data_IF_455945301339
#
_entry.id   IF_455945301339
#
_cell.length_a   1.000
_cell.length_b   1.000
_cell.length_c   1.000
_cell.angle_alpha   90.00
_cell.angle_beta   90.00
_cell.angle_gamma   90.00
#
_symmetry.space_group_name_H-M   'P 1'
#
loop_
_entity.id
_entity.type
_entity.pdbx_description
1 polymer ?
#
# COMPACT_ATOMS: atom_id res chain seq x y z
N UNK A 1 -1.11 34.27 6.38
CA UNK A 1 -0.54 33.61 5.66
C UNK A 1 -1.30 32.00 6.27
N UNK A 2 -1.15 31.95 7.33
CA UNK A 2 -1.53 30.42 8.04
C UNK A 2 -2.84 30.19 8.00
N UNK A 3 -4.22 31.19 7.66
CA UNK A 3 -5.30 31.70 7.08
C UNK A 3 -5.48 31.30 5.86
N UNK A 4 -4.53 30.96 4.97
CA UNK A 4 -4.48 30.88 3.68
C UNK A 4 -4.03 29.36 3.40
N UNK A 5 -3.48 29.32 4.48
CA UNK A 5 -2.79 27.45 4.48
C UNK A 5 -3.46 26.89 5.56
N UNK A 6 -4.54 27.48 5.56
CA UNK A 6 -5.86 26.76 6.16
C UNK A 6 -6.14 25.29 5.15
N UNK A 7 -5.72 23.90 5.67
CA UNK A 7 -5.80 22.80 5.39
C UNK A 7 -6.78 22.64 4.29
N UNK A 8 -6.37 22.25 2.73
CA UNK A 8 -7.69 22.48 1.97
C UNK A 8 -8.34 20.96 2.23
N UNK A 9 -9.19 20.69 3.95
CA UNK A 9 -9.47 19.24 3.86
C UNK A 9 -9.37 18.91 5.22
N UNK A 10 -8.01 19.66 6.51
CA UNK A 10 -7.02 19.24 7.42
C UNK A 10 -6.86 18.00 7.23
N UNK A 11 -6.90 16.93 8.38
CA UNK A 11 -6.29 15.50 8.38
C UNK A 11 -7.73 14.94 7.22
N UNK A 12 -7.26 14.15 6.37
CA UNK A 12 -8.37 13.18 6.26
C UNK A 12 -9.21 12.43 6.94
N UNK A 13 -10.51 12.28 6.88
CA UNK A 13 -11.03 11.51 7.51
C UNK A 13 -10.89 10.08 7.02
N UNK A 14 -10.66 8.93 8.42
CA UNK A 14 -10.81 7.65 8.12
C UNK A 14 -12.05 7.42 7.09
N UNK A 15 -10.86 6.81 5.80
CA UNK A 15 -12.35 6.29 4.99
C UNK A 15 -12.95 5.67 5.53
N UNK A 16 -14.49 5.63 5.58
CA UNK A 16 -15.25 4.76 5.73
C UNK A 16 -15.39 3.47 5.19
N UNK A 17 -15.54 2.62 5.64
CA UNK A 17 -15.12 0.95 4.80
C UNK A 17 -16.17 0.56 4.16
N UNK A 18 -17.23 1.11 3.81
CA UNK A 18 -18.60 1.31 2.96
C UNK A 18 -19.02 2.46 2.27
N UNK A 19 -19.44 2.83 0.91
CA UNK A 19 -19.84 3.88 0.28
C UNK A 19 -21.45 3.91 1.57
N UNK A 20 -21.96 5.00 0.76
CA UNK A 20 -22.94 5.55 1.65
C UNK A 20 -23.17 5.64 3.26
N UNK A 21 -24.50 6.06 3.87
CA UNK A 21 -24.77 5.71 5.09
C UNK A 21 -25.63 4.85 5.43
N UNK A 22 -25.60 4.45 6.33
CA UNK A 22 -26.60 3.32 6.86
C UNK A 22 -27.78 3.83 7.61
N UNK A 23 -27.87 5.24 7.69
CA UNK A 23 -28.91 5.38 8.54
C UNK A 23 -29.79 6.91 7.57
N UNK A 24 -28.59 7.10 6.59
CA UNK A 24 -29.19 8.02 5.40
C UNK A 24 -30.32 8.02 4.76
N UNK A 25 -30.75 8.50 3.76
CA UNK A 25 -31.87 8.22 2.44
C UNK A 25 -31.84 7.05 2.32
N UNK A 26 -33.43 6.51 1.10
CA UNK A 26 -32.99 4.93 0.93
C UNK A 26 -31.70 4.65 -0.41
N UNK A 27 -31.56 5.79 -0.71
CA UNK A 27 -30.75 5.77 -1.73
C UNK A 27 -29.42 4.98 -0.91
N UNK A 28 -28.47 6.21 -0.05
CA UNK A 28 -27.44 5.62 0.66
C UNK A 28 -27.75 4.41 1.39
N UNK A 29 -28.62 4.45 2.32
CA UNK A 29 -28.57 2.99 2.80
C UNK A 29 -28.65 1.68 1.30
N UNK A 30 -29.12 1.84 0.28
CA UNK A 30 -29.13 0.91 -0.82
C UNK A 30 -27.57 0.64 -1.47
N UNK A 31 -26.89 1.51 -1.12
CA UNK A 31 -25.21 2.15 -1.52
C UNK A 31 -24.66 1.52 -0.22
N UNK A 32 -25.15 2.01 0.65
CA UNK A 32 -23.89 1.01 2.13
C UNK A 32 -24.31 -0.37 1.70
N UNK A 33 -25.73 -1.36 1.77
CA UNK A 33 -25.76 -2.86 1.50
C UNK A 33 -25.06 -3.37 0.19
N UNK A 34 -24.75 -2.38 -0.95
CA UNK A 34 -24.37 -2.86 -1.90
C UNK A 34 -22.83 -3.23 -1.74
N UNK A 35 -22.22 -1.56 -0.98
CA UNK A 35 -21.08 -1.42 -1.24
C UNK A 35 -20.23 -2.79 0.31
N UNK A 36 -21.12 -3.03 0.75
CA UNK A 36 -21.06 -4.47 2.12
C UNK A 36 -21.26 -5.47 1.13
N UNK A 37 -21.91 -5.55 0.52
CA UNK A 37 -22.05 -7.17 0.01
C UNK A 37 -20.91 -7.36 -0.83
N UNK A 38 -20.61 -6.60 -2.05
CA UNK A 38 -19.28 -6.53 -2.55
C UNK A 38 -18.38 -6.72 -2.03
N UNK A 39 -18.50 -6.03 -0.40
CA UNK A 39 -16.91 -6.40 0.14
C UNK A 39 -16.92 -7.18 0.38
N UNK A 40 -17.87 -8.06 1.16
CA UNK A 40 -17.93 -9.60 1.25
C UNK A 40 -17.45 -10.63 0.11
N UNK A 41 -18.22 -10.07 -0.59
CA UNK A 41 -17.85 -11.28 -2.29
C UNK A 41 -16.37 -11.33 -2.53
N UNK A 42 -15.72 -9.86 -2.56
CA UNK A 42 -14.78 -9.70 -2.83
C UNK A 42 -13.85 -10.58 -1.59
N UNK A 43 -14.10 -10.56 -0.67
CA UNK A 43 -13.33 -11.08 0.71
C UNK A 43 -13.21 -12.74 0.09
N UNK A 44 -14.30 -13.23 0.27
CA UNK A 44 -14.53 -14.60 -0.26
C UNK A 44 -13.67 -15.19 -1.39
N UNK A 45 -13.81 -14.07 -2.55
CA UNK A 45 -13.39 -14.64 -3.69
C UNK A 45 -11.69 -14.51 -3.66
N UNK A 46 -10.90 -13.41 -2.69
CA UNK A 46 -9.51 -13.57 -2.53
C UNK A 46 -9.50 -14.51 -1.24
N UNK A 47 -9.84 -15.14 -0.81
CA UNK A 47 -10.03 -16.06 0.05
C UNK A 47 -9.26 -17.63 -0.84
N UNK A 48 -11.04 -17.89 -1.53
CA UNK A 48 -11.19 -19.00 -1.90
C UNK A 48 -9.95 -19.24 -3.37
N UNK A 49 -9.85 -17.93 -3.72
CA UNK A 49 -8.73 -17.65 -5.50
C UNK A 49 -7.20 -17.77 -4.51
N UNK A 50 -6.99 -16.67 -3.60
CA UNK A 50 -5.85 -17.63 -3.20
C UNK A 50 -5.43 -18.73 -2.65
N UNK A 51 -6.24 -19.84 -1.52
CA UNK A 51 -6.23 -21.01 -1.95
C UNK A 51 -5.92 -21.72 -2.86
N UNK A 52 -6.73 -21.80 -4.29
CA UNK A 52 -6.55 -22.36 -5.49
C UNK A 52 -5.49 -21.72 -6.20
N UNK A 53 -4.76 -20.84 -5.73
CA UNK A 53 -3.51 -20.78 -6.75
C UNK A 53 -2.46 -21.58 -7.31
N UNK A 54 -2.09 -22.38 -8.57
CA UNK A 54 -1.65 -23.75 -9.13
C UNK A 54 -0.22 -23.41 -8.27
N UNK A 55 0.58 -22.31 -8.70
CA UNK A 55 1.85 -21.72 -8.01
C UNK A 55 1.71 -22.11 -6.56
N UNK A 56 1.17 -22.03 -5.68
CA UNK A 56 0.90 -22.49 -4.17
C UNK A 56 0.58 -23.59 -3.66
N UNK A 57 -0.07 -24.43 -5.17
CA UNK A 57 -0.75 -26.01 -4.72
C UNK A 57 0.33 -26.20 -5.28
N UNK A 58 1.25 -26.65 -5.98
CA UNK A 58 2.66 -27.47 -6.66
C UNK A 58 3.94 -27.02 -5.60
N UNK A 59 3.51 -26.31 -4.78
CA UNK A 59 5.15 -26.17 -3.57
C UNK A 59 4.10 -27.21 -2.07
N UNK A 60 3.00 -28.06 -2.28
CA UNK A 60 2.93 -28.82 -1.61
C UNK A 60 3.17 -29.83 -1.97
N UNK A 61 3.46 -30.47 -3.37
CA UNK A 61 4.17 -32.00 -3.82
C UNK A 61 5.40 -31.81 -3.47
N UNK A 62 6.58 -30.45 -3.22
CA UNK A 62 7.83 -30.85 -2.76
C UNK A 62 8.55 -30.66 -1.47
N UNK A 63 7.02 -31.10 -0.36
CA UNK A 63 7.31 -30.95 0.73
C UNK A 63 7.55 -32.49 1.33
N UNK A 64 8.58 -33.00 2.07
CA UNK A 64 8.88 -34.40 2.28
C UNK A 64 7.58 -35.27 3.18
N UNK A 65 6.82 -34.25 4.06
CA UNK A 65 6.19 -34.77 4.75
C UNK A 65 4.78 -34.17 5.09
N UNK A 66 4.05 -34.56 5.87
CA UNK A 66 2.40 -33.58 6.56
C UNK A 66 2.81 -32.94 7.24
N UNK A 67 3.93 -33.26 8.30
CA UNK A 67 3.78 -32.59 9.64
C UNK A 67 5.06 -31.09 9.11
N UNK A 68 5.51 -31.38 8.26
CA UNK A 68 6.76 -30.38 7.21
C UNK A 68 5.88 -29.21 6.69
N UNK A 69 4.84 -29.67 5.96
CA UNK A 69 3.62 -28.81 5.40
C UNK A 69 3.15 -28.19 6.32
N UNK A 70 2.76 -28.32 7.77
CA UNK A 70 2.11 -27.58 8.35
C UNK A 70 2.64 -27.33 9.08
N UNK A 71 3.85 -27.01 9.74
CA UNK A 71 5.09 -26.40 10.14
C UNK A 71 5.44 -25.09 9.03
N UNK A 72 5.57 -25.39 7.97
CA UNK A 72 6.25 -24.95 6.89
C UNK A 72 4.67 -23.47 6.70
N UNK A 73 3.38 -23.82 6.70
CA UNK A 73 2.01 -22.95 7.06
C UNK A 73 2.14 -21.90 8.11
N UNK A 74 2.52 -22.70 9.13
CA UNK A 74 2.57 -21.96 10.52
C UNK A 74 3.07 -21.14 10.28
N UNK A 75 4.54 -21.00 9.94
CA UNK A 75 5.56 -19.89 9.48
C UNK A 75 5.30 -18.99 8.84
N UNK A 76 4.58 -19.14 7.71
CA UNK A 76 3.82 -18.47 6.71
C UNK A 76 2.67 -17.85 7.09
N UNK A 77 1.91 -17.71 7.65
CA UNK A 77 0.99 -17.75 8.78
C UNK A 77 1.41 -16.68 9.29
N UNK A 78 2.81 -16.63 10.29
CA UNK A 78 3.25 -15.77 11.34
C UNK A 78 4.11 -15.01 10.40
N UNK A 79 4.72 -15.27 9.40
CA UNK A 79 4.96 -14.20 8.90
C UNK A 79 4.12 -13.19 7.87
N UNK A 80 3.18 -13.46 7.63
CA UNK A 80 2.18 -12.89 6.84
C UNK A 80 1.08 -11.83 7.50
N UNK A 81 1.09 -12.61 9.10
CA UNK A 81 0.29 -11.77 9.98
C UNK A 81 1.31 -10.74 10.43
N UNK A 82 2.47 -10.65 10.64
CA UNK A 82 3.45 -9.76 11.21
C UNK A 82 3.54 -8.54 10.06
N UNK A 83 3.22 -8.89 8.88
CA UNK A 83 3.53 -8.04 7.56
C UNK A 83 2.07 -7.58 7.51
N UNK A 84 0.94 -8.11 7.27
CA UNK A 84 -0.37 -7.21 7.87
C UNK A 84 -0.35 -6.54 8.73
N UNK A 85 -0.23 -6.83 9.70
CA UNK A 85 -0.07 -5.73 10.99
C UNK A 85 1.42 -4.43 10.56
N UNK A 86 2.13 -4.67 10.26
CA UNK A 86 3.10 -3.96 10.01
C UNK A 86 2.83 -2.82 9.01
N UNK A 87 1.80 -3.34 8.11
CA UNK A 87 1.27 -2.22 6.91
C UNK A 87 0.45 -1.30 7.35
N UNK A 88 -0.42 -1.43 8.28
CA UNK A 88 -1.37 -0.26 8.43
C UNK A 88 -0.71 0.50 9.44
N UNK A 89 0.40 0.15 10.79
CA UNK A 89 1.18 1.34 11.30
C UNK A 89 2.23 1.40 10.41
N UNK A 90 2.99 1.68 9.34
CA UNK A 90 3.69 1.76 8.26
C UNK A 90 2.63 3.19 8.22
N UNK A 91 1.28 2.78 7.35
CA UNK A 91 0.68 3.77 6.88
C UNK A 91 0.11 4.97 7.87
N UNK A 92 -0.01 4.85 9.17
CA UNK A 92 -0.32 5.98 9.90
C UNK A 92 1.18 6.53 9.88
N UNK A 93 2.41 5.88 10.27
CA UNK A 93 3.59 6.79 10.76
C UNK A 93 4.13 7.78 9.69
N UNK A 94 3.90 7.14 8.63
CA UNK A 94 3.97 7.84 7.35
C UNK A 94 2.95 8.85 7.18
N UNK A 95 1.95 8.96 7.27
CA UNK A 95 1.13 9.80 7.42
C UNK A 95 1.18 11.14 8.29
N UNK A 96 1.22 10.73 9.42
CA UNK A 96 2.18 11.34 10.66
C UNK A 96 3.16 12.17 10.19
N UNK A 97 4.39 11.75 9.88
CA UNK A 97 5.33 12.05 9.09
C UNK A 97 5.33 13.28 8.13
N UNK A 98 4.38 13.21 7.54
CA UNK A 98 4.33 13.55 6.05
C UNK A 98 3.03 15.36 6.93
N UNK A 99 2.56 15.09 7.69
CA UNK A 99 1.68 16.25 8.36
C UNK A 99 2.72 16.76 9.16
N UNK A 100 3.35 16.58 10.18
CA UNK A 100 4.86 17.13 10.71
C UNK A 100 5.58 17.71 10.47
N UNK A 101 5.87 16.92 9.18
CA UNK A 101 7.06 17.57 8.34
C UNK A 101 7.51 18.18 7.33
N UNK A 102 6.66 18.01 6.36
CA UNK A 102 5.83 18.26 4.88
C UNK A 102 5.29 19.27 4.98
N UNK A 103 3.66 19.22 5.49
CA UNK A 103 2.74 20.18 5.11
C UNK A 103 3.36 21.48 5.87
N UNK A 104 3.13 22.60 5.50
CA UNK A 104 3.12 23.99 5.64
C UNK A 104 4.93 24.29 5.64
N UNK A 105 5.39 23.29 5.21
CA UNK A 105 6.99 24.01 4.60
C UNK A 105 6.66 24.77 3.23
N UNK A 106 7.67 25.58 3.14
CA UNK A 106 7.73 26.04 1.41
C UNK A 106 8.27 25.07 0.54
N UNK A 107 7.33 25.47 -0.62
CA UNK A 107 7.76 24.91 -2.04
C UNK A 107 8.92 24.92 -2.11
N UNK A 108 10.12 25.97 -2.04
CA UNK A 108 11.33 25.89 -2.12
C UNK A 108 12.36 25.40 -1.27
N UNK A 109 11.89 24.95 -0.09
CA UNK A 109 12.11 24.28 0.93
C UNK A 109 12.09 22.88 0.58
N UNK A 110 11.28 22.07 0.16
CA UNK A 110 11.04 20.91 0.03
C UNK A 110 12.21 19.78 -0.01
N UNK A 111 12.32 19.22 0.24
CA UNK A 111 13.11 17.64 0.36
C UNK A 111 13.45 17.24 -1.11
N UNK A 112 14.95 16.96 -1.47
CA UNK A 112 15.02 16.45 -2.93
C UNK A 112 14.57 15.55 -3.39
N UNK A 113 14.04 14.59 -2.08
CA UNK A 113 14.23 13.07 -2.48
C UNK A 113 12.28 13.59 -3.06
N UNK A 114 11.44 14.32 -2.89
CA UNK A 114 10.19 14.73 -3.72
C UNK A 114 10.63 14.99 -4.99
N UNK A 115 11.40 16.14 -5.30
CA UNK A 115 11.76 15.87 -6.81
C UNK A 115 12.22 14.59 -7.54
N UNK A 116 12.80 14.18 -7.00
CA UNK A 116 13.64 13.14 -7.77
C UNK A 116 12.43 11.84 -7.79
N UNK A 117 11.39 11.89 -7.16
CA UNK A 117 10.72 10.56 -7.36
C UNK A 117 9.51 11.35 -8.55
N UNK A 118 9.16 12.88 -8.44
CA UNK A 118 8.53 13.48 -9.34
C UNK A 118 8.60 13.26 -10.82
N UNK A 119 10.35 13.16 -10.81
CA UNK A 119 10.63 13.16 -11.89
C UNK A 119 10.88 11.97 -12.75
N UNK A 120 10.85 10.91 -11.66
CA UNK A 120 10.22 9.34 -12.08
C UNK A 120 9.00 9.19 -12.83
N UNK A 121 8.01 9.69 -11.75
CA UNK A 121 6.74 9.30 -12.42
C UNK A 121 5.77 10.26 -11.28
N UNK A 122 5.15 10.95 -12.55
CA UNK A 122 4.04 12.30 -11.87
C UNK A 122 3.05 11.15 -11.15
N UNK A 123 2.71 10.24 -11.26
CA UNK A 123 1.64 9.46 -10.75
C UNK A 123 2.03 8.74 -9.69
N UNK A 124 3.17 8.78 -9.31
CA UNK A 124 3.72 8.14 -8.15
C UNK A 124 3.92 9.26 -6.74
N UNK A 125 4.34 10.37 -7.14
CA UNK A 125 4.39 11.63 -6.62
C UNK A 125 4.08 12.74 -7.14
N UNK A 126 2.87 13.78 -7.16
CA UNK A 126 3.34 15.07 -7.32
C UNK A 126 2.80 16.21 -6.32
N UNK A 127 3.50 17.26 -6.65
CA UNK A 127 3.25 18.53 -5.46
C UNK A 127 2.73 19.46 -6.16
N UNK A 128 1.81 20.55 -6.22
CA UNK A 128 1.46 21.24 -6.94
C UNK A 128 0.65 22.06 -5.96
N UNK A 129 1.38 23.74 -6.43
CA UNK A 129 0.77 24.67 -5.71
C UNK A 129 -0.53 25.09 -6.22
N UNK A 130 -1.87 24.67 -5.38
CA UNK A 130 -3.24 24.72 -6.34
C UNK A 130 -3.64 26.38 -5.84
N UNK A 131 -3.25 26.56 -4.80
CA UNK A 131 -3.75 28.12 -4.15
C UNK A 131 -2.91 28.73 -4.23
N UNK A 132 -1.95 28.69 -4.82
CA UNK A 132 -0.60 29.85 -4.86
C UNK A 132 0.26 30.53 -4.01
N UNK A 133 0.18 30.23 -2.53
CA UNK A 133 0.60 30.47 -1.17
C UNK A 133 2.25 30.16 -1.06
N UNK A 134 2.64 29.39 -2.19
CA UNK A 134 3.67 28.75 -1.86
C UNK A 134 3.93 27.83 -0.58
N UNK A 135 3.27 27.68 -0.08
CA UNK A 135 3.59 26.65 1.05
C UNK A 135 2.51 25.14 0.77
N UNK A 136 3.31 24.26 1.12
CA UNK A 136 2.89 22.49 1.03
C UNK A 136 1.30 22.32 1.98
N UNK A 137 0.84 22.28 1.12
CA UNK A 137 -0.56 21.75 2.14
C UNK A 137 -1.03 20.12 1.99
N UNK A 138 -1.47 19.43 2.67
CA UNK A 138 -1.61 18.03 2.76
C UNK A 138 -2.86 17.68 1.11
N UNK A 139 -3.73 18.79 0.20
CA UNK A 139 -4.68 18.27 -0.74
C UNK A 139 -3.43 18.66 -1.88
N UNK A 140 -2.00 19.05 -1.92
CA UNK A 140 -0.83 19.72 -2.76
C UNK A 140 -0.23 18.65 -2.89
N UNK A 141 -0.15 17.53 -2.03
CA UNK A 141 0.79 16.51 -2.13
C UNK A 141 -0.01 15.39 -2.35
N UNK A 142 0.39 14.98 -3.36
CA UNK A 142 -0.33 13.32 -4.29
C UNK A 142 0.90 12.14 -3.94
N UNK A 143 0.38 11.03 -3.32
CA UNK A 143 1.12 10.01 -3.06
C UNK A 143 0.83 8.60 -3.32
N UNK A 144 1.12 8.41 -4.41
CA UNK A 144 0.49 6.73 -4.81
C UNK A 144 0.79 6.05 -3.45
N UNK A 145 -0.38 4.88 -3.26
CA UNK A 145 -0.17 3.95 -2.18
C UNK A 145 1.18 3.44 -2.49
N UNK A 146 1.85 2.82 -3.59
CA UNK A 146 2.94 2.08 -4.02
C UNK A 146 4.21 2.58 -3.41
N UNK A 147 4.26 3.82 -3.74
CA UNK A 147 5.26 4.93 -2.89
C UNK A 147 5.73 4.65 -1.98
N UNK A 148 4.30 4.67 -0.95
CA UNK A 148 4.80 4.43 0.49
C UNK A 148 5.84 4.03 1.32
N UNK A 149 5.78 3.01 0.61
CA UNK A 149 6.46 1.83 1.13
C UNK A 149 8.02 2.20 1.14
N UNK A 150 8.09 2.25 -0.52
CA UNK A 150 9.67 3.01 -1.02
C UNK A 150 10.43 4.05 -0.74
N UNK A 151 9.25 4.70 -0.69
CA UNK A 151 9.68 6.72 0.03
C UNK A 151 10.07 6.11 1.70
N UNK A 152 9.64 5.59 2.61
CA UNK A 152 9.15 5.33 3.47
C UNK A 152 10.56 5.91 4.39
N UNK A 153 11.82 4.86 3.90
CA UNK A 153 13.30 5.62 4.55
C UNK A 153 13.72 6.63 3.91
N UNK A 154 12.92 7.42 3.33
CA UNK A 154 13.36 8.59 2.80
C UNK A 154 12.86 9.56 3.66
N UNK A 155 11.70 9.59 3.81
CA UNK A 155 10.53 10.34 4.92
C UNK A 155 10.95 9.92 6.21
N UNK A 156 11.14 8.80 6.66
CA UNK A 156 12.04 9.07 7.96
C UNK A 156 13.89 9.42 8.40
N UNK A 157 14.56 10.19 7.52
CA UNK A 157 15.57 10.27 7.48
C UNK A 157 16.61 9.54 7.37
N UNK A 158 16.09 8.22 7.32
CA UNK A 158 17.20 6.88 7.49
C UNK A 158 18.03 7.25 6.09
N UNK A 159 19.39 6.32 5.73
CA UNK A 159 20.47 6.56 5.13
C UNK A 159 20.28 5.81 3.85
N UNK A 160 20.23 6.00 2.51
CA UNK A 160 19.76 5.79 1.47
C UNK A 160 20.17 4.02 1.16
N UNK A 161 21.23 3.95 2.39
CA UNK A 161 21.00 2.46 1.91
C UNK A 161 20.17 1.39 2.47
N UNK A 162 19.37 2.01 3.37
CA UNK A 162 18.39 1.24 3.86
C UNK A 162 16.45 1.74 2.76
N UNK A 163 17.15 2.44 1.86
CA UNK A 163 15.91 2.74 0.73
C UNK A 163 16.49 1.81 -0.27
N UNK A 164 17.68 1.51 -0.73
CA UNK A 164 18.19 0.73 -1.55
C UNK A 164 17.63 -1.09 -1.19
N UNK A 165 17.86 -0.75 0.15
CA UNK A 165 17.67 -2.34 0.43
C UNK A 165 15.93 -2.88 0.51
N UNK A 166 15.08 -1.44 1.09
CA UNK A 166 13.84 -1.80 0.24
C UNK A 166 13.44 -1.74 -0.93
N UNK A 167 13.99 -1.20 -1.76
CA UNK A 167 14.06 -1.70 -3.33
C UNK A 167 14.26 -2.93 -3.53
N UNK A 168 15.59 -2.96 -3.20
CA UNK A 168 15.76 -4.31 -3.58
C UNK A 168 14.80 -5.97 -2.98
N UNK A 169 14.10 -5.54 -1.70
CA UNK A 169 13.46 -6.03 -1.39
C UNK A 169 12.01 -6.47 -2.03
N UNK A 170 11.67 -5.25 -2.44
CA UNK A 170 10.33 -4.92 -3.54
C UNK A 170 10.76 -6.12 -4.80
N UNK A 171 11.74 -5.56 -5.34
CA UNK A 171 12.17 -6.54 -6.41
C UNK A 171 12.12 -7.80 -6.34
N UNK A 172 12.56 -8.49 -5.38
CA UNK A 172 12.70 -9.89 -4.69
C UNK A 172 11.98 -10.36 -4.96
N UNK A 173 10.81 -9.40 -4.00
CA UNK A 173 9.31 -10.19 -4.12
C UNK A 173 8.32 -10.40 -5.42
N UNK A 174 8.58 -9.23 -6.25
CA UNK A 174 8.40 -9.41 -7.46
C UNK A 174 8.59 -10.40 -8.23
N UNK A 175 9.95 -10.62 -8.30
CA UNK A 175 10.60 -11.75 -9.11
C UNK A 175 10.32 -12.88 -8.29
N UNK A 176 9.90 -13.37 -6.85
CA UNK A 176 9.42 -14.43 -6.72
C UNK A 176 8.57 -14.90 -7.34
N UNK A 177 7.40 -14.36 -7.08
CA UNK A 177 6.11 -14.37 -7.59
C UNK A 177 6.17 -14.74 -9.46
N UNK A 178 6.83 -13.87 -9.96
CA UNK A 178 7.13 -14.22 -11.33
C UNK A 178 7.79 -15.84 -11.77
N UNK A 179 8.65 -16.04 -10.91
CA UNK A 179 9.25 -17.60 -10.68
C UNK A 179 8.52 -18.51 -10.55
N UNK A 180 7.64 -18.27 -9.61
CA UNK A 180 6.44 -19.24 -9.09
C UNK A 180 5.57 -19.92 -10.20
N UNK A 181 5.08 -18.77 -11.16
CA UNK A 181 4.25 -18.37 -12.07
C UNK A 181 4.70 -19.58 -13.07
N UNK A 182 6.25 -18.76 -13.48
CA UNK A 182 6.88 -19.22 -14.92
C UNK A 182 6.82 -21.07 -14.67
N UNK A 183 7.02 -21.47 -13.60
CA UNK A 183 7.46 -23.10 -13.05
C UNK A 183 6.21 -23.31 -13.07
N UNK A 184 4.92 -22.89 -12.98
CA UNK A 184 3.38 -23.69 -12.93
C UNK A 184 2.87 -23.63 -14.78
N UNK A 185 3.42 -22.42 -15.25
CA UNK A 185 3.35 -22.80 -17.06
C UNK A 185 4.16 -23.78 -17.63
N UNK A 186 5.29 -23.23 -17.02
CA UNK A 186 6.49 -24.41 -17.68
C UNK A 186 5.91 -26.09 -17.28
N UNK A 187 5.61 -26.43 -16.29
CA UNK A 187 4.95 -27.26 -15.71
C UNK A 187 3.87 -27.99 -16.47
N UNK A 188 3.06 -26.97 -16.71
CA UNK A 188 1.62 -27.21 -17.58
C UNK A 188 1.78 -27.51 -19.12
N UNK A 189 3.12 -26.94 -19.86
CA UNK A 189 3.32 -27.28 -21.16
C UNK A 189 4.02 -28.77 -21.46
N UNK A 190 4.68 -28.91 -20.63
CA UNK A 190 5.73 -30.44 -20.60
C UNK A 190 5.04 -31.40 -20.38
N UNK A 191 3.34 -31.07 -19.70
CA UNK A 191 2.67 -32.82 -19.69
C UNK A 191 1.51 -32.84 -20.84
#
# INVERSE_FOLDING_TARGET
AYERAKPLGGMPLQSQPFAGDPHGSPAEQQAYEESRRNFLALMFCLMVGTAGLPHLLTRYFTVPSVSAARTSVAWSLFFIGLLYLGAPALAVLVKYEVMSNLVGTHFDALPNWIAQWSRVDASLLSVEDINGDGILQFAEIRMGADLIMLATPELGGMPYVLSGLVAAGGLAAALSTADGLLLTISNALVR
#
